data_IF_400188817297
#
_entry.id   IF_400188817297
#
_cell.length_a   1.000
_cell.length_b   1.000
_cell.length_c   1.000
_cell.angle_alpha   90.00
_cell.angle_beta   90.00
_cell.angle_gamma   90.00
#
_symmetry.space_group_name_H-M   'P 1'
#
loop_
_entity.id
_entity.type
_entity.pdbx_description
1 polymer ?
#
# COMPACT_ATOMS: atom_id res chain seq x y z
N UNK A 1 -25.86 4.54 -12.20
CA UNK A 1 -24.73 3.21 -12.67
C UNK A 1 -25.33 1.95 -13.14
N UNK A 2 -24.73 1.56 -13.96
CA UNK A 2 -25.55 0.05 -14.43
C UNK A 2 -24.45 -0.94 -14.00
N UNK A 3 -24.41 -1.93 -12.88
CA UNK A 3 -23.78 -3.02 -12.84
C UNK A 3 -23.39 -4.01 -14.06
N UNK A 4 -23.26 -3.81 -15.11
CA UNK A 4 -23.29 -4.99 -15.85
C UNK A 4 -22.76 -6.10 -15.98
N UNK A 5 -21.53 -6.54 -15.31
CA UNK A 5 -21.11 -7.55 -15.30
C UNK A 5 -20.58 -7.74 -14.17
N UNK A 6 -21.15 -8.48 -13.14
CA UNK A 6 -20.50 -9.10 -11.81
C UNK A 6 -20.25 -10.31 -12.29
N UNK A 7 -19.94 -11.00 -11.64
CA UNK A 7 -19.00 -12.33 -11.44
C UNK A 7 -17.63 -12.83 -10.94
N UNK A 8 -18.50 -14.25 -10.01
CA UNK A 8 -17.34 -14.56 -9.26
C UNK A 8 -17.22 -16.14 -9.60
N UNK A 9 -16.12 -16.49 -10.27
CA UNK A 9 -15.60 -18.07 -10.81
C UNK A 9 -15.51 -19.02 -9.87
N UNK A 10 -16.26 -20.03 -10.01
CA UNK A 10 -16.62 -21.32 -8.92
C UNK A 10 -15.53 -22.00 -9.57
N UNK A 11 -14.97 -23.01 -8.60
CA UNK A 11 -14.18 -24.51 -9.22
C UNK A 11 -15.28 -25.33 -10.23
N UNK A 12 -14.73 -25.44 -11.17
CA UNK A 12 -15.50 -26.59 -11.86
C UNK A 12 -14.46 -27.79 -12.62
N UNK A 13 -13.22 -28.17 -11.79
CA UNK A 13 -12.60 -28.99 -11.95
C UNK A 13 -12.70 -30.21 -11.96
N UNK A 14 -13.96 -30.71 -11.53
CA UNK A 14 -14.60 -32.04 -11.47
C UNK A 14 -15.90 -31.84 -11.34
N UNK A 15 -16.45 -30.96 -12.22
CA UNK A 15 -17.51 -30.89 -13.35
C UNK A 15 -17.36 -31.32 -14.91
N UNK A 16 -18.35 -32.13 -15.31
CA UNK A 16 -18.37 -33.31 -16.51
C UNK A 16 -18.68 -31.86 -17.72
N UNK A 17 -17.93 -31.75 -18.56
CA UNK A 17 -18.34 -31.04 -20.06
C UNK A 17 -17.62 -29.45 -19.54
N UNK A 18 -17.05 -29.24 -18.72
CA UNK A 18 -16.07 -28.16 -18.76
C UNK A 18 -14.65 -28.55 -19.34
N UNK A 19 -13.63 -27.69 -20.20
CA UNK A 19 -12.79 -28.19 -20.91
C UNK A 19 -11.86 -26.69 -20.39
N UNK A 20 -10.44 -27.14 -20.57
CA UNK A 20 -9.08 -26.32 -20.43
C UNK A 20 -9.37 -26.20 -18.67
N UNK A 21 -8.09 -25.36 -18.40
CA UNK A 21 -7.90 -25.38 -16.71
C UNK A 21 -7.98 -23.88 -16.26
N UNK A 22 -8.92 -23.87 -14.99
CA UNK A 22 -8.84 -22.34 -14.74
C UNK A 22 -7.44 -21.19 -14.93
N UNK A 23 -7.88 -20.25 -15.22
CA UNK A 23 -6.51 -18.93 -15.32
C UNK A 23 -6.91 -18.24 -14.33
N UNK A 24 -8.04 -18.20 -13.15
CA UNK A 24 -8.15 -17.54 -12.17
C UNK A 24 -8.39 -18.37 -11.04
N UNK A 25 -8.00 -17.43 -9.67
CA UNK A 25 -8.60 -18.26 -8.29
C UNK A 25 -10.03 -18.36 -8.07
N UNK A 26 -10.16 -19.47 -8.36
CA UNK A 26 -11.43 -19.82 -8.10
C UNK A 26 -12.34 -19.60 -6.82
N UNK A 27 -13.61 -19.73 -6.74
CA UNK A 27 -14.77 -19.56 -5.16
C UNK A 27 -15.43 -20.96 -5.22
N UNK A 28 -15.81 -21.20 -4.19
CA UNK A 28 -16.78 -22.17 -4.13
C UNK A 28 -17.90 -21.86 -4.31
N UNK A 29 -19.29 -22.83 -4.81
CA UNK A 29 -20.91 -22.43 -5.07
C UNK A 29 -21.32 -21.99 -3.41
N UNK A 30 -21.42 -22.52 -2.71
CA UNK A 30 -21.79 -21.66 -1.36
C UNK A 30 -20.91 -20.57 -1.53
N UNK A 31 -19.86 -20.20 -1.92
CA UNK A 31 -19.59 -18.50 -1.52
C UNK A 31 -19.89 -17.72 -2.78
N UNK A 32 -19.70 -18.26 -3.63
CA UNK A 32 -20.99 -17.25 -4.83
C UNK A 32 -21.89 -17.26 -4.42
N UNK A 33 -22.90 -18.00 -3.76
CA UNK A 33 -24.16 -17.95 -3.39
C UNK A 33 -24.48 -16.73 -2.26
N UNK A 34 -23.69 -16.85 -1.61
CA UNK A 34 -23.25 -15.77 -0.50
C UNK A 34 -22.96 -14.29 -0.88
N UNK A 35 -22.53 -14.24 -1.86
CA UNK A 35 -21.71 -12.93 -2.61
C UNK A 35 -22.69 -12.68 -3.05
N UNK A 36 -23.35 -13.25 -4.05
CA UNK A 36 -24.52 -13.01 -4.96
C UNK A 36 -25.16 -12.38 -3.92
N UNK A 37 -26.66 -13.16 -3.17
CA UNK A 37 -27.46 -12.29 -2.39
C UNK A 37 -26.88 -11.55 -1.45
N UNK A 38 -25.93 -11.39 -1.02
CA UNK A 38 -25.37 -10.44 -0.53
C UNK A 38 -25.14 -9.02 -1.56
N UNK A 39 -24.48 -9.11 -2.59
CA UNK A 39 -24.51 -7.98 -3.69
C UNK A 39 -25.93 -7.31 -3.81
N UNK A 40 -27.24 -8.41 -4.12
CA UNK A 40 -28.53 -8.07 -4.63
C UNK A 40 -29.23 -7.29 -3.03
N UNK A 41 -29.10 -7.43 -1.99
CA UNK A 41 -29.25 -7.01 -0.72
C UNK A 41 -28.42 -5.59 -0.74
N UNK A 42 -27.09 -5.37 -1.36
CA UNK A 42 -26.13 -4.29 -0.65
C UNK A 42 -26.79 -3.34 -2.14
N UNK A 43 -27.49 -3.54 -3.59
CA UNK A 43 -27.46 -2.67 -4.65
C UNK A 43 -29.09 -1.84 -4.29
N UNK A 44 -30.04 -2.67 -3.86
CA UNK A 44 -31.34 -2.05 -3.49
C UNK A 44 -31.02 -1.04 -2.71
N UNK A 45 -30.33 -1.20 -1.43
CA UNK A 45 -30.05 0.24 -0.77
C UNK A 45 -29.27 1.38 -1.66
N UNK A 46 -28.45 1.15 -2.80
CA UNK A 46 -27.50 1.82 -3.75
C UNK A 46 -28.46 2.76 -4.46
N UNK A 47 -28.72 4.03 -4.16
CA UNK A 47 -29.28 5.23 -4.70
C UNK A 47 -28.83 5.22 -6.43
N UNK A 48 -28.01 5.21 -7.00
CA UNK A 48 -26.63 5.46 -7.92
C UNK A 48 -26.96 3.79 -8.73
N UNK A 49 -27.37 3.12 -8.02
CA UNK A 49 -27.39 1.62 -9.25
C UNK A 49 -28.82 1.59 -9.80
N UNK A 50 -29.06 1.67 -10.75
CA UNK A 50 -29.96 1.50 -11.52
C UNK A 50 -30.44 0.45 -12.02
N UNK A 51 -29.61 -0.93 -12.03
CA UNK A 51 -29.52 -2.35 -12.53
C UNK A 51 -27.98 -2.94 -11.79
N UNK A 52 -28.84 -4.54 -11.68
CA UNK A 52 -27.20 -5.26 -11.61
C UNK A 52 -27.52 -6.62 -12.39
N UNK A 53 -26.43 -6.68 -13.17
CA UNK A 53 -26.47 -7.93 -14.56
C UNK A 53 -25.66 -8.88 -13.69
N UNK A 54 -25.92 -9.72 -13.42
CA UNK A 54 -24.95 -10.94 -13.31
C UNK A 54 -24.01 -11.63 -14.72
N UNK A 55 -22.83 -11.60 -14.71
CA UNK A 55 -22.83 -12.15 -15.82
C UNK A 55 -22.48 -13.56 -16.81
N UNK A 56 -23.38 -13.52 -17.62
CA UNK A 56 -24.03 -15.07 -18.34
C UNK A 56 -24.72 -15.23 -17.22
N UNK A 57 -25.98 -16.27 -18.02
CA UNK A 57 -27.00 -17.01 -17.40
C UNK A 57 -26.43 -18.38 -17.69
N UNK A 58 -25.69 -18.71 -18.09
CA UNK A 58 -25.20 -20.04 -18.27
C UNK A 58 -23.84 -20.24 -18.34
N UNK A 59 -22.99 -20.91 -17.29
CA UNK A 59 -21.57 -21.01 -17.72
C UNK A 59 -20.75 -21.28 -19.00
N UNK A 60 -19.93 -20.87 -19.75
CA UNK A 60 -19.21 -20.91 -20.55
C UNK A 60 -18.48 -22.52 -20.63
N UNK A 61 -18.28 -23.52 -21.38
CA UNK A 61 -17.87 -24.99 -21.51
C UNK A 61 -16.13 -24.32 -21.42
N UNK A 62 -15.30 -23.58 -21.63
CA UNK A 62 -14.13 -22.77 -21.62
C UNK A 62 -13.71 -22.83 -20.77
N UNK A 63 -13.22 -23.14 -19.43
CA UNK A 63 -12.07 -22.39 -18.25
C UNK A 63 -11.29 -21.15 -18.59
N UNK A 64 -11.02 -20.99 -19.87
CA UNK A 64 -10.74 -19.59 -21.05
C UNK A 64 -11.49 -18.24 -20.73
N UNK A 65 -12.86 -19.17 -20.70
CA UNK A 65 -13.74 -17.92 -20.30
C UNK A 65 -14.19 -18.41 -19.00
N UNK A 66 -15.77 -18.09 -18.45
CA UNK A 66 -16.14 -17.57 -17.31
C UNK A 66 -17.29 -18.10 -16.69
N UNK A 67 -16.94 -19.19 -15.46
CA UNK A 67 -17.51 -19.60 -14.57
C UNK A 67 -18.14 -19.66 -13.16
N UNK A 68 -19.23 -18.46 -13.73
CA UNK A 68 -19.35 -17.37 -12.83
C UNK A 68 -20.96 -17.75 -12.97
N UNK A 69 -21.59 -18.20 -13.50
CA UNK A 69 -23.04 -17.55 -14.14
C UNK A 69 -24.09 -18.38 -13.46
N UNK A 70 -25.42 -18.28 -13.18
CA UNK A 70 -26.80 -18.93 -12.18
C UNK A 70 -26.74 -20.29 -12.36
N UNK A 71 -26.19 -20.66 -13.97
CA UNK A 71 -26.73 -22.12 -14.37
C UNK A 71 -25.18 -22.41 -14.84
N UNK A 72 -24.95 -23.78 -14.59
CA UNK A 72 -24.07 -24.32 -14.92
C UNK A 72 -23.67 -24.62 -16.57
N UNK A 73 -22.88 -25.18 -17.00
CA UNK A 73 -22.83 -24.97 -18.57
C UNK A 73 -23.71 -26.78 -19.61
N UNK A 74 -24.37 -27.57 -18.74
CA UNK A 74 -25.25 -28.31 -18.44
C UNK A 74 -26.58 -27.84 -18.16
N UNK A 75 -26.79 -26.48 -17.50
CA UNK A 75 -28.11 -25.95 -17.56
C UNK A 75 -28.89 -26.17 -16.36
N UNK A 76 -28.28 -27.11 -15.57
CA UNK A 76 -28.79 -26.85 -14.04
C UNK A 76 -28.42 -26.42 -13.28
N UNK A 77 -29.13 -25.82 -12.08
CA UNK A 77 -29.26 -24.48 -11.34
C UNK A 77 -27.59 -24.68 -10.47
N UNK A 78 -27.13 -23.22 -10.20
CA UNK A 78 -26.38 -23.30 -8.88
C UNK A 78 -27.02 -22.83 -7.52
N UNK A 79 -26.34 -22.86 -6.49
CA UNK A 79 -27.15 -22.72 -5.36
C UNK A 79 -27.07 -21.31 -5.26
N UNK A 80 -26.55 -20.57 -6.53
CA UNK A 80 -26.17 -19.04 -6.61
C UNK A 80 -27.68 -18.50 -7.14
N UNK A 81 -28.44 -19.51 -7.88
CA UNK A 81 -29.77 -19.53 -8.49
C UNK A 81 -30.81 -18.79 -7.92
N UNK A 82 -31.18 -20.03 -6.64
CA UNK A 82 -31.78 -20.05 -5.40
C UNK A 82 -31.82 -18.40 -4.37
N UNK A 83 -30.23 -18.52 -4.14
CA UNK A 83 -29.73 -17.36 -3.57
C UNK A 83 -30.29 -15.80 -3.76
N UNK A 84 -30.04 -15.94 -5.49
CA UNK A 84 -30.45 -14.73 -5.98
C UNK A 84 -31.82 -14.43 -5.85
N UNK A 85 -32.69 -15.23 -6.38
CA UNK A 85 -34.26 -15.22 -6.26
C UNK A 85 -34.48 -14.93 -4.82
N UNK A 86 -34.36 -16.06 -3.80
CA UNK A 86 -34.54 -15.23 -2.77
C UNK A 86 -34.32 -14.02 -2.35
N UNK A 87 -33.09 -13.83 -2.63
CA UNK A 87 -32.86 -11.93 -2.00
C UNK A 87 -33.64 -11.05 -2.86
N UNK A 88 -33.92 -11.16 -3.96
CA UNK A 88 -34.86 -10.66 -4.43
C UNK A 88 -36.42 -10.38 -4.29
N UNK A 89 -36.89 -11.72 -3.71
CA UNK A 89 -38.37 -11.58 -2.88
C UNK A 89 -38.20 -11.43 -1.50
N UNK A 90 -37.39 -11.24 -0.52
CA UNK A 90 -36.79 -11.10 0.55
C UNK A 90 -37.37 -9.41 0.17
N UNK A 91 -36.28 -8.59 -0.67
CA UNK A 91 -36.38 -7.26 -0.64
C UNK A 91 -37.27 -6.50 -1.14
N UNK A 92 -38.22 -7.41 -2.24
CA UNK A 92 -39.07 -6.96 -3.19
C UNK A 92 -39.11 -5.95 -3.73
N UNK A 93 -37.63 -5.73 -4.43
CA UNK A 93 -37.38 -4.34 -5.04
C UNK A 93 -36.98 -3.43 -4.10
N UNK A 94 -37.19 -3.25 -2.92
CA UNK A 94 -37.07 -2.06 -2.20
C UNK A 94 -35.76 -1.83 -0.98
N UNK A 95 -35.24 -1.05 -0.77
CA UNK A 95 -34.04 -1.43 0.36
C UNK A 95 -34.92 -1.22 1.63
N UNK A 96 -34.52 -2.21 2.20
CA UNK A 96 -35.23 -3.09 3.53
C UNK A 96 -34.51 -2.61 4.53
N UNK A 97 -33.54 -1.83 4.52
CA UNK A 97 -32.33 -1.05 5.57
C UNK A 97 -32.14 0.40 5.08
N UNK A 98 -30.56 1.00 5.79
CA UNK A 98 -30.76 2.37 5.62
C UNK A 98 -30.16 2.27 3.96
N UNK A 99 -30.70 3.55 3.60
CA UNK A 99 -30.23 3.97 2.17
C UNK A 99 -28.19 4.23 2.14
N UNK A 100 -27.99 3.68 0.97
CA UNK A 100 -26.67 4.21 0.99
C UNK A 100 -26.08 5.18 0.77
N UNK A 101 -24.72 5.78 0.91
CA UNK A 101 -24.02 6.61 0.02
C UNK A 101 -22.79 6.60 -0.23
N UNK A 102 -22.38 6.67 -1.25
CA UNK A 102 -20.73 6.80 -1.50
C UNK A 102 -20.38 7.79 -2.37
N UNK A 103 -19.26 7.60 -2.44
CA UNK A 103 -19.01 9.07 -3.51
C UNK A 103 -17.17 8.21 -3.41
N UNK A 104 -16.99 8.71 -4.81
CA UNK A 104 -15.88 8.12 -5.46
C UNK A 104 -14.35 9.01 -4.60
N UNK A 105 -13.72 7.81 -4.55
CA UNK A 105 -12.32 9.00 -3.42
C UNK A 105 -11.58 9.29 -4.60
N UNK A 106 -11.46 10.59 -4.04
CA UNK A 106 -10.47 11.52 -4.72
C UNK A 106 -8.98 10.84 -4.67
N UNK A 107 -8.71 10.53 -3.72
CA UNK A 107 -7.36 10.01 -3.78
C UNK A 107 -6.81 8.41 -3.37
N UNK A 108 -5.87 8.27 -3.56
CA UNK A 108 -5.61 6.47 -4.28
C UNK A 108 -5.63 5.98 -2.48
N UNK A 109 -6.67 5.32 -2.38
CA UNK A 109 -7.09 4.30 -1.17
C UNK A 109 -5.89 3.39 -0.05
N UNK A 110 -5.94 3.92 0.68
CA UNK A 110 -5.05 3.97 1.75
C UNK A 110 -3.95 3.76 1.48
N UNK A 111 -3.52 5.21 0.57
CA UNK A 111 -2.54 5.33 0.69
C UNK A 111 -1.32 6.11 1.70
N UNK A 112 0.09 5.67 1.61
CA UNK A 112 0.90 5.99 2.39
C UNK A 112 2.27 6.19 2.50
N UNK A 113 2.87 7.15 2.86
CA UNK A 113 4.75 7.47 3.07
C UNK A 113 4.95 7.13 4.04
N UNK A 114 6.26 6.27 4.27
CA UNK A 114 7.24 6.57 5.23
C UNK A 114 8.36 7.44 5.09
N UNK A 115 8.91 8.01 5.94
CA UNK A 115 9.91 8.79 5.67
C UNK A 115 11.25 8.77 6.44
N UNK A 116 11.06 8.08 7.60
CA UNK A 116 12.23 7.14 8.58
C UNK A 116 13.13 7.43 7.98
N UNK A 117 13.50 7.10 6.81
CA UNK A 117 14.82 6.99 6.11
C UNK A 117 15.51 8.48 5.59
N UNK A 118 14.64 9.15 5.39
CA UNK A 118 14.63 10.40 5.10
C UNK A 118 15.04 11.61 6.27
N UNK A 119 15.46 11.65 7.27
CA UNK A 119 15.83 12.79 8.08
C UNK A 119 17.07 13.25 8.11
N UNK A 120 18.07 12.78 7.15
CA UNK A 120 19.22 13.42 7.24
C UNK A 120 20.18 13.30 6.01
N UNK A 121 20.52 14.21 5.39
CA UNK A 121 21.31 14.16 4.18
C UNK A 121 22.14 14.57 4.54
N UNK A 122 23.55 13.81 4.39
CA UNK A 122 25.12 14.09 4.21
C UNK A 122 25.54 15.08 2.78
N UNK A 123 25.95 16.22 2.99
CA UNK A 123 26.68 16.31 1.79
C UNK A 123 27.35 15.47 0.89
N UNK A 124 27.44 15.45 -0.22
CA UNK A 124 27.49 14.07 -1.01
C UNK A 124 26.83 12.57 -1.11
N UNK A 125 25.32 12.55 -0.22
CA UNK A 125 24.32 11.86 -0.32
C UNK A 125 23.57 12.59 -1.46
N UNK A 126 23.40 11.55 -2.56
CA UNK A 126 22.64 11.65 -4.27
C UNK A 126 21.15 10.85 -4.32
N UNK A 127 20.86 10.73 -2.81
CA UNK A 127 19.33 9.43 -2.85
C UNK A 127 18.85 9.46 -1.53
N UNK A 128 17.69 9.06 -1.10
CA UNK A 128 17.18 9.35 0.19
C UNK A 128 15.82 8.20 -0.34
N UNK A 129 15.82 7.19 0.60
CA UNK A 129 15.22 6.47 0.53
C UNK A 129 13.64 6.44 1.28
N UNK A 130 12.78 6.10 0.84
CA UNK A 130 11.93 6.48 1.72
C UNK A 130 10.37 4.82 1.21
N UNK A 131 9.32 4.92 2.25
CA UNK A 131 8.62 3.15 2.40
C UNK A 131 6.91 4.24 1.55
N UNK A 132 6.57 3.42 0.73
CA UNK A 132 5.21 3.62 -0.22
C UNK A 132 4.69 2.78 -0.02
N UNK A 133 3.17 2.69 0.39
CA UNK A 133 2.32 1.37 0.38
C UNK A 133 1.04 2.16 0.08
N UNK A 134 -0.41 1.28 -0.39
CA UNK A 134 -1.29 1.47 -0.39
C UNK A 134 -2.23 0.45 -1.01
N UNK A 135 -3.75 0.68 -0.87
CA UNK A 135 -4.72 -0.55 -1.09
C UNK A 135 -5.31 -0.99 -2.32
N UNK A 136 -4.41 -0.09 -3.42
CA UNK A 136 -4.20 -0.32 -5.01
C UNK A 136 -3.41 -0.41 -5.85
N UNK A 137 -2.81 -0.32 -6.76
CA UNK A 137 -1.93 -0.39 -7.19
C UNK A 137 -1.94 1.24 -7.76
N UNK A 138 -0.47 1.58 -7.24
CA UNK A 138 -0.16 3.64 -7.51
C UNK A 138 0.98 3.66 -8.55
N UNK A 139 1.53 4.57 -9.08
CA UNK A 139 2.52 5.32 -9.53
C UNK A 139 2.95 6.65 -8.53
N UNK A 140 4.37 6.24 -8.39
CA UNK A 140 5.37 7.38 -7.65
C UNK A 140 5.89 8.20 -8.52
N UNK A 141 5.91 9.31 -8.33
CA UNK A 141 6.87 10.46 -8.04
C UNK A 141 7.55 10.93 -7.22
N UNK A 142 8.59 11.10 -7.00
CA UNK A 142 9.25 11.94 -6.00
C UNK A 142 10.29 13.13 -6.35
N UNK A 143 10.71 13.91 -5.63
CA UNK A 143 11.70 15.00 -5.55
C UNK A 143 12.85 15.58 -4.34
N UNK A 144 13.49 16.05 -4.00
CA UNK A 144 13.97 16.51 -2.88
C UNK A 144 13.85 18.05 -3.52
N UNK A 145 13.34 18.31 -3.00
CA UNK A 145 12.72 20.28 -2.93
C UNK A 145 12.98 20.95 -2.40
N UNK A 146 13.22 22.41 -2.48
CA UNK A 146 13.63 23.42 -1.31
C UNK A 146 12.55 23.26 -0.19
N UNK A 147 12.73 23.61 0.87
CA UNK A 147 11.48 23.49 2.19
C UNK A 147 10.70 24.30 2.26
N UNK A 148 10.82 25.14 1.19
CA UNK A 148 9.93 26.39 0.90
C UNK A 148 9.02 26.46 -0.12
N UNK A 149 9.33 25.61 -1.12
CA UNK A 149 8.75 25.16 -2.51
C UNK A 149 6.93 24.63 -1.89
N UNK A 150 6.07 25.67 -3.04
CA UNK A 150 4.94 26.29 -2.79
C UNK A 150 4.29 24.46 -3.21
N UNK A 151 3.06 24.10 -2.34
CA UNK A 151 2.29 22.32 -2.62
C UNK A 151 2.19 22.49 -3.92
N UNK A 152 1.92 23.86 -4.85
CA UNK A 152 1.41 24.05 -6.10
C UNK A 152 2.38 23.64 -7.08
N UNK A 153 3.79 24.33 -6.90
CA UNK A 153 4.72 23.81 -7.41
C UNK A 153 5.39 22.26 -7.53
N UNK A 154 5.31 21.98 -6.34
CA UNK A 154 6.06 20.83 -6.22
C UNK A 154 5.82 19.44 -7.57
N UNK A 155 4.29 19.25 -7.89
CA UNK A 155 3.80 18.30 -9.22
C UNK A 155 5.10 18.68 -10.35
N UNK A 156 5.38 20.09 -10.70
CA UNK A 156 6.30 20.24 -11.59
C UNK A 156 7.60 20.09 -11.48
N UNK A 157 7.75 19.11 -10.26
CA UNK A 157 9.58 19.04 -9.97
C UNK A 157 9.76 17.59 -9.67
N UNK A 158 8.47 16.50 -9.78
CA UNK A 158 8.89 15.04 -9.10
C UNK A 158 9.20 14.64 -10.60
N UNK A 159 10.07 13.53 -10.50
CA UNK A 159 10.48 12.45 -11.27
C UNK A 159 9.62 11.49 -11.02
N UNK A 160 9.71 10.53 -12.04
CA UNK A 160 9.01 8.75 -11.72
C UNK A 160 10.37 8.26 -10.98
N UNK A 161 9.54 7.28 -10.21
CA UNK A 161 10.52 6.53 -9.01
C UNK A 161 10.04 5.57 -9.43
N UNK A 162 8.73 5.19 -9.49
CA UNK A 162 8.36 3.31 -9.71
C UNK A 162 6.73 3.55 -9.64
N UNK A 163 6.73 1.88 -9.05
CA UNK A 163 5.31 1.42 -9.11
C UNK A 163 5.37 0.69 -7.30
N UNK A 164 4.19 0.94 -6.72
CA UNK A 164 3.96 0.39 -5.73
C UNK A 164 2.48 -0.49 -6.09
N UNK A 165 2.48 -2.15 -5.84
CA UNK A 165 1.44 -2.29 -6.23
C UNK A 165 0.51 -2.41 -4.91
N UNK A 166 -0.95 -2.88 -5.21
CA UNK A 166 -1.70 -2.91 -4.27
C UNK A 166 -1.48 -3.73 -2.88
N UNK A 167 -1.62 -3.19 -1.76
CA UNK A 167 -1.55 -4.25 -0.17
C UNK A 167 -0.01 -4.13 -0.03
N UNK A 168 1.16 -3.80 -1.18
CA UNK A 168 2.67 -4.00 -0.76
C UNK A 168 3.06 -3.32 -0.20
N UNK A 169 4.32 -3.40 0.50
CA UNK A 169 4.74 -1.85 1.17
C UNK A 169 6.58 -2.11 -0.03
N UNK A 170 6.59 -0.93 -0.60
CA UNK A 170 7.86 -0.96 -1.32
C UNK A 170 9.08 0.02 -0.77
N UNK A 171 9.44 -0.60 -0.55
CA UNK A 171 10.97 0.98 -0.34
C UNK A 171 11.28 1.63 -1.94
N UNK A 172 11.68 2.96 -1.95
CA UNK A 172 11.89 3.56 -3.13
C UNK A 172 12.86 4.30 -2.90
N UNK A 173 13.88 4.45 -3.84
CA UNK A 173 14.61 5.57 -3.75
C UNK A 173 14.50 6.75 -5.12
N UNK A 174 14.70 7.79 -4.24
CA UNK A 174 14.47 9.47 -4.97
C UNK A 174 16.15 9.62 -5.30
N UNK A 175 16.54 9.94 -6.32
CA UNK A 175 17.39 10.65 -6.57
C UNK A 175 17.36 12.00 -6.91
N UNK A 176 18.82 13.13 -5.63
CA UNK A 176 18.53 14.28 -6.27
C UNK A 176 20.02 14.86 -5.97
N UNK A 177 20.20 15.91 -6.20
CA UNK A 177 21.02 17.07 -5.76
C UNK A 177 21.01 18.49 -4.61
N UNK A 178 20.85 17.92 -3.38
CA UNK A 178 20.93 19.17 -2.66
C UNK A 178 22.10 19.91 -1.71
N UNK A 179 22.24 21.47 -2.08
CA UNK A 179 23.00 22.10 -1.84
C UNK A 179 22.90 22.87 -0.23
N UNK A 180 24.48 22.58 0.48
CA UNK A 180 24.56 22.52 1.90
C UNK A 180 23.97 24.09 2.22
N UNK A 181 23.72 23.67 3.33
CA UNK A 181 23.01 25.57 4.55
C UNK A 181 21.60 25.66 4.31
N UNK A 182 20.94 25.05 3.04
CA UNK A 182 19.56 24.51 2.78
C UNK A 182 18.55 23.96 3.59
N UNK A 183 17.15 24.05 3.63
CA UNK A 183 16.26 23.24 4.41
C UNK A 183 15.42 22.63 2.95
N UNK A 184 15.72 21.30 3.24
CA UNK A 184 14.46 20.72 1.81
C UNK A 184 13.68 19.91 2.56
N UNK A 185 12.62 18.97 2.04
CA UNK A 185 11.92 18.02 2.11
C UNK A 185 11.86 17.05 0.84
N UNK A 186 11.26 15.72 1.55
CA UNK A 186 11.61 15.16 0.43
C UNK A 186 9.78 15.10 0.23
N UNK A 187 9.36 15.57 -0.94
CA UNK A 187 8.17 15.64 -1.36
C UNK A 187 7.88 14.14 -2.41
N UNK A 188 6.71 13.24 -2.01
CA UNK A 188 6.37 11.98 -2.60
C UNK A 188 4.73 12.19 -3.28
N UNK A 189 4.39 11.93 -4.23
CA UNK A 189 3.48 11.61 -5.31
C UNK A 189 2.91 10.11 -5.03
N UNK A 190 1.47 9.78 -4.85
CA UNK A 190 0.67 8.55 -5.05
C UNK A 190 -0.02 8.92 -6.05
N UNK A 191 -0.47 8.65 -7.10
CA UNK A 191 -1.23 8.14 -8.25
C UNK A 191 -2.05 6.89 -8.80
N UNK A 192 -3.12 6.89 -8.12
CA UNK A 192 -3.77 5.60 -8.87
C UNK A 192 -3.64 5.15 -10.30
N UNK A 193 -3.31 4.42 -10.32
CA UNK A 193 -3.04 3.19 -12.17
C UNK A 193 -4.29 3.31 -12.42
N UNK A 194 -5.29 2.91 -11.69
CA UNK A 194 -6.80 3.35 -12.86
C UNK A 194 -7.28 4.03 -12.74
N UNK A 195 -7.33 5.57 -12.02
CA UNK A 195 -7.33 6.77 -11.95
C UNK A 195 -6.63 7.65 -11.80
N UNK A 196 -5.59 8.13 -12.48
CA UNK A 196 -4.57 9.49 -12.51
C UNK A 196 -5.03 10.35 -12.21
N UNK A 197 -6.05 10.88 -12.07
CA UNK A 197 -6.60 12.03 -11.38
C UNK A 197 -6.32 12.22 -9.98
N UNK A 198 -6.40 10.61 -9.41
CA UNK A 198 -6.59 10.37 -8.15
C UNK A 198 -5.32 10.71 -7.36
N UNK A 199 -5.13 11.39 -6.59
CA UNK A 199 -3.87 11.51 -6.42
C UNK A 199 -3.65 12.43 -5.00
N UNK A 200 -2.60 11.72 -4.03
CA UNK A 200 -2.32 11.95 -2.93
C UNK A 200 -0.45 12.88 -2.59
N UNK A 201 -0.07 13.75 -2.32
CA UNK A 201 0.83 14.52 -1.92
C UNK A 201 1.11 14.38 -0.18
N UNK A 202 2.38 13.78 0.00
CA UNK A 202 2.99 13.36 1.18
C UNK A 202 4.53 14.30 1.50
N UNK A 203 4.78 14.82 2.35
CA UNK A 203 6.09 15.62 2.30
C UNK A 203 6.58 15.02 3.55
N UNK A 204 8.10 14.66 3.75
CA UNK A 204 8.72 14.95 4.90
C UNK A 204 8.97 15.95 5.98
N UNK A 205 9.16 15.89 7.23
CA UNK A 205 9.55 16.91 7.87
C UNK A 205 10.90 17.94 7.00
N UNK A 206 10.92 18.90 7.26
CA UNK A 206 12.28 19.58 6.78
C UNK A 206 13.26 18.88 7.26
N UNK A 207 14.78 18.67 6.38
CA UNK A 207 15.91 18.36 6.74
C UNK A 207 16.87 19.43 6.10
N UNK A 208 18.32 19.08 7.10
CA UNK A 208 19.16 20.16 6.39
C UNK A 208 20.30 19.62 5.80
N UNK A 209 21.30 19.86 5.19
CA UNK A 209 21.94 19.11 4.48
C UNK A 209 23.33 19.28 5.49
N UNK A 210 23.99 18.62 5.87
CA UNK A 210 25.06 18.78 6.82
C UNK A 210 26.41 19.12 5.76
N UNK A 211 27.60 19.24 5.72
CA UNK A 211 28.82 19.71 4.81
C UNK A 211 28.89 18.37 4.86
N UNK A 212 30.33 17.70 3.66
CA UNK A 212 30.49 16.67 3.44
C UNK A 212 31.85 16.39 4.67
N UNK A 213 32.28 15.06 4.97
CA UNK A 213 33.03 14.80 5.50
C UNK A 213 34.22 15.42 4.64
N UNK A 214 35.21 16.09 5.19
CA UNK A 214 36.30 16.50 4.15
C UNK A 214 37.18 15.18 5.21
N UNK A 215 38.21 13.80 4.48
CA UNK A 215 39.10 13.13 4.90
C UNK A 215 40.14 14.34 5.30
N UNK A 216 40.64 13.92 6.34
CA UNK A 216 41.91 14.84 6.85
C UNK A 216 41.17 16.48 7.74
N UNK A 217 39.94 16.65 7.85
CA UNK A 217 39.61 17.87 9.24
C UNK A 217 39.66 17.00 10.48
N UNK A 218 40.76 17.50 11.29
CA UNK A 218 40.93 16.82 12.70
C UNK A 218 39.59 17.09 13.19
N UNK A 219 39.36 15.65 14.29
CA UNK A 219 37.92 16.24 15.51
C UNK A 219 38.53 17.03 16.47
N UNK A 220 38.44 18.28 16.16
CA UNK A 220 38.89 19.63 16.59
C UNK A 220 37.41 20.21 17.36
N UNK A 221 36.53 19.32 17.88
CA UNK A 221 35.50 20.03 18.22
C UNK A 221 35.01 19.50 19.78
N UNK A 222 34.93 20.29 20.91
CA UNK A 222 35.23 19.96 22.06
C UNK A 222 36.02 19.19 23.25
N UNK A 223 36.55 20.35 24.25
CA UNK A 223 37.71 20.15 25.00
C UNK A 223 37.68 19.05 25.73
N UNK A 224 38.81 17.81 25.82
CA UNK A 224 38.99 16.77 26.49
C UNK A 224 38.14 15.57 26.75
N UNK A 225 37.71 15.16 25.40
CA UNK A 225 37.43 13.80 25.18
C UNK A 225 38.17 13.07 24.21
N UNK A 226 39.21 12.32 24.48
CA UNK A 226 40.06 11.40 23.57
C UNK A 226 39.16 10.32 22.57
N UNK A 227 38.89 10.65 21.34
CA UNK A 227 38.70 9.77 20.23
C UNK A 227 39.65 9.48 19.00
N UNK A 228 39.52 7.78 19.32
CA UNK A 228 40.62 7.12 18.54
C UNK A 228 39.33 7.30 16.43
N UNK A 229 40.31 7.33 16.20
CA UNK A 229 39.57 7.52 14.35
C UNK A 229 40.00 5.78 14.19
N UNK A 230 38.83 4.92 14.06
CA UNK A 230 38.89 3.83 13.49
C UNK A 230 37.69 4.11 12.48
N UNK A 231 38.29 3.66 11.04
CA UNK A 231 37.29 3.93 9.97
C UNK A 231 35.68 4.39 9.92
N UNK A 232 35.94 5.42 9.06
CA UNK A 232 35.29 6.21 8.79
C UNK A 232 33.71 6.76 9.59
N UNK A 233 34.21 6.32 11.02
CA UNK A 233 33.31 7.27 12.33
C UNK A 233 34.06 7.76 13.49
N UNK A 234 33.84 8.91 14.06
CA UNK A 234 34.32 9.51 15.27
C UNK A 234 32.98 8.82 16.07
N UNK A 235 33.38 7.59 17.08
CA UNK A 235 32.87 7.17 18.22
C UNK A 235 33.02 7.98 19.19
N UNK A 236 32.16 8.34 20.31
CA UNK A 236 32.47 9.17 21.63
C UNK A 236 32.95 7.70 22.73
N UNK A 237 34.35 7.63 22.70
CA UNK A 237 34.53 6.46 23.81
C UNK A 237 34.49 6.29 25.21
N UNK A 238 32.92 5.92 25.14
CA UNK A 238 33.03 5.75 26.89
C UNK A 238 34.09 5.00 27.36
N UNK A 239 35.39 5.44 28.60
CA UNK A 239 35.94 4.65 29.08
C UNK A 239 35.47 3.42 30.49
N UNK A 240 35.17 2.64 30.09
CA UNK A 240 34.93 1.71 31.11
C UNK A 240 36.23 1.36 31.91
N UNK A 241 36.31 2.33 32.81
CA UNK A 241 37.22 2.41 34.27
C UNK A 241 36.46 0.72 34.90
N UNK A 242 37.59 -1.11 34.08
CA UNK A 242 37.15 -1.63 35.32
C UNK A 242 37.82 -2.28 36.47
N UNK A 243 37.31 -1.53 38.03
CA UNK A 243 37.78 -1.82 38.72
C UNK A 243 37.34 -3.17 38.90
N UNK A 244 38.21 -4.31 38.96
CA UNK A 244 37.99 -5.81 40.21
C UNK A 244 38.57 -5.53 41.13
N UNK A 245 37.50 -5.92 42.35
CA UNK A 245 37.97 -6.33 43.82
C UNK A 245 38.43 -7.46 43.83
N UNK A 246 39.67 -7.98 44.43
CA UNK A 246 40.20 -8.91 44.71
C UNK A 246 39.89 -9.30 46.33
N UNK A 247 39.38 -10.21 47.06
CA UNK A 247 38.63 -10.72 48.02
C UNK A 247 39.50 -10.37 49.36
N UNK A 248 38.37 -10.40 50.25
CA UNK A 248 38.77 -11.04 51.28
C UNK A 248 37.89 -11.40 52.26
N UNK A 249 37.96 -12.81 53.01
CA UNK A 249 37.32 -13.55 54.17
C UNK A 249 37.58 -12.42 55.23
N UNK A 250 35.85 -12.45 56.08
CA UNK A 250 36.64 -12.59 57.04
C UNK A 250 35.05 -13.15 58.04
N UNK A 251 35.10 -13.90 58.94
CA UNK A 251 33.82 -14.35 59.83
C UNK A 251 33.56 -13.17 60.83
N UNK A 252 32.18 -13.53 61.24
CA UNK A 252 31.61 -13.44 62.65
C UNK A 252 30.16 -14.30 62.46
N UNK A 253 30.26 -15.08 63.52
CA UNK A 253 28.50 -15.93 64.10
C UNK A 253 28.27 -15.02 65.10
N UNK A 254 26.78 -14.70 65.14
CA UNK A 254 25.90 -15.29 66.14
C UNK A 254 24.38 -15.54 65.18
#
# INVERSE_FOLDING_TARGET
LYLDEVGWQVDTSFQPGYTDAENVKVTSEANQAAIYANLVRYVVCDPDVAQLNFFGYYDERTRLGWQSALRRNDGSERASNAAVAAAIAESGGECQSFMRSWSPLRTPAGGAVSFAGATRLRAGARSLTFTATATEDVTVTAAIVPATTPVERIGNLLGAVGIVEARRRSELTVKGTVATKKSYVLAVTLASKLNPSRVSVFKSRPFRVSPAFRPGQSCQLARSVEYQADGFQCRKLVLKTSIKPQYRLALFRR
#
